data_IF_514442714998
#
_entry.id   IF_514442714998
#
_cell.length_a   1.000
_cell.length_b   1.000
_cell.length_c   1.000
_cell.angle_alpha   90.00
_cell.angle_beta   90.00
_cell.angle_gamma   90.00
#
_symmetry.space_group_name_H-M   'P 1'
#
loop_
_entity.id
_entity.type
_entity.pdbx_description
1 polymer ?
#
# COMPACT_ATOMS: atom_id res chain seq x y z
N UNK A 1 -24.77 8.28 -9.89
CA UNK A 1 -24.02 7.53 -9.31
C UNK A 1 -22.71 7.83 -8.68
N UNK A 2 -22.89 7.05 -7.47
CA UNK A 2 -21.25 8.15 -6.85
C UNK A 2 -20.00 7.24 -7.69
N UNK A 3 -19.32 8.23 -8.04
CA UNK A 3 -17.86 7.56 -9.01
C UNK A 3 -17.34 6.55 -7.32
N UNK A 4 -16.73 5.98 -8.08
CA UNK A 4 -15.92 4.86 -7.81
C UNK A 4 -14.38 5.04 -7.25
N UNK A 5 -13.86 4.64 -5.82
CA UNK A 5 -12.92 4.92 -5.45
C UNK A 5 -11.66 3.92 -6.12
N UNK A 6 -10.85 4.63 -6.32
CA UNK A 6 -9.70 3.90 -7.08
C UNK A 6 -8.66 3.74 -5.92
N UNK A 7 -8.09 2.84 -5.79
CA UNK A 7 -7.43 2.19 -4.40
C UNK A 7 -6.28 1.34 -5.10
N UNK A 8 -5.10 1.75 -4.99
CA UNK A 8 -3.87 1.43 -5.64
C UNK A 8 -3.30 0.70 -4.26
N UNK A 9 -2.65 -1.22 -4.65
CA UNK A 9 -2.40 -1.80 -3.31
C UNK A 9 -0.80 -1.93 -3.75
N UNK A 10 0.20 -1.42 -2.81
CA UNK A 10 1.54 -1.84 -3.34
C UNK A 10 2.20 -3.05 -2.00
N UNK A 11 2.40 -3.63 -2.52
CA UNK A 11 3.31 -4.61 -1.56
C UNK A 11 4.81 -4.51 -0.69
N UNK A 12 4.88 -4.14 0.21
CA UNK A 12 6.48 -4.28 0.10
C UNK A 12 7.60 -5.63 0.16
N UNK A 13 6.96 -6.77 -0.28
CA UNK A 13 7.90 -7.61 -0.63
C UNK A 13 7.43 -7.97 -1.97
N UNK A 14 8.71 -8.91 -2.20
CA UNK A 14 9.04 -9.43 -3.86
C UNK A 14 9.22 -10.94 -3.45
N UNK A 15 8.71 -11.47 -2.46
CA UNK A 15 8.84 -12.70 -2.50
C UNK A 15 7.41 -13.65 -2.87
N UNK A 16 7.55 -14.25 -3.89
CA UNK A 16 6.38 -15.18 -4.88
C UNK A 16 5.37 -15.59 -3.76
N UNK A 17 5.94 -16.28 -2.03
CA UNK A 17 5.26 -16.84 -1.30
C UNK A 17 4.47 -15.59 -0.36
N UNK A 18 4.59 -14.31 -0.47
CA UNK A 18 4.57 -13.43 0.40
C UNK A 18 2.86 -13.18 0.82
N UNK A 19 2.94 -13.18 2.35
CA UNK A 19 2.13 -13.51 3.11
C UNK A 19 1.12 -11.78 3.12
N UNK A 20 2.22 -10.80 2.93
CA UNK A 20 1.61 -9.46 2.45
C UNK A 20 1.01 -9.42 0.97
N UNK A 21 1.69 -10.20 -0.11
CA UNK A 21 1.02 -9.72 -1.37
C UNK A 21 -0.23 -10.42 -1.48
N UNK A 22 -0.34 -11.72 -0.41
CA UNK A 22 -1.45 -12.07 -0.34
C UNK A 22 -2.61 -11.82 0.44
N UNK A 23 -2.73 -10.66 1.36
CA UNK A 23 -3.10 -9.89 2.10
C UNK A 23 -3.74 -9.18 0.91
N UNK A 24 -2.90 -8.59 0.11
CA UNK A 24 -3.58 -7.46 -1.26
C UNK A 24 -4.15 -7.52 -2.06
N UNK A 25 -3.87 -9.09 -2.43
CA UNK A 25 -4.77 -9.74 -3.28
C UNK A 25 -5.97 -10.21 -3.13
N UNK A 26 -6.39 -10.13 -1.53
CA UNK A 26 -7.33 -10.54 -0.96
C UNK A 26 -8.14 -9.40 -1.02
N UNK A 27 -7.69 -8.49 -0.45
CA UNK A 27 -8.16 -7.12 -0.45
C UNK A 27 -9.11 -6.66 -2.02
N UNK A 28 -8.09 -7.03 -2.72
CA UNK A 28 -8.63 -6.81 -4.49
C UNK A 28 -10.10 -8.08 -4.44
N UNK A 29 -9.84 -9.43 -4.27
CA UNK A 29 -10.92 -9.89 -4.19
C UNK A 29 -12.17 -9.56 -3.29
N UNK A 30 -12.28 -9.15 -2.34
CA UNK A 30 -13.13 -8.51 -1.15
C UNK A 30 -13.79 -7.14 -1.10
N UNK A 31 -12.99 -7.06 -2.40
CA UNK A 31 -13.22 -5.38 -2.75
C UNK A 31 -14.83 -4.95 -2.41
N UNK A 32 -15.40 -3.26 -2.28
CA UNK A 32 -16.83 -3.44 -2.15
C UNK A 32 -16.87 -2.81 -3.17
N UNK A 33 -18.23 -3.16 -3.25
CA UNK A 33 -19.03 -3.02 -5.41
C UNK A 33 -18.30 -1.33 -5.68
N UNK A 34 -18.19 -0.49 -4.74
CA UNK A 34 -17.82 1.16 -5.13
C UNK A 34 -16.16 1.37 -4.55
N UNK A 35 -15.63 0.66 -4.99
CA UNK A 35 -14.16 0.21 -4.80
C UNK A 35 -13.47 -0.38 -5.84
N UNK A 36 -12.71 0.50 -6.22
CA UNK A 36 -11.33 -0.48 -7.95
C UNK A 36 -10.67 -0.51 -7.02
N UNK A 37 -10.14 -1.70 -6.77
CA UNK A 37 -8.64 -1.84 -6.30
C UNK A 37 -8.02 -2.95 -6.43
N UNK A 38 -6.91 -2.35 -6.84
CA UNK A 38 -5.46 -2.57 -8.24
C UNK A 38 -4.21 -2.74 -7.77
N UNK A 39 -4.17 -4.17 -7.15
CA UNK A 39 -2.35 -4.71 -6.72
C UNK A 39 -1.17 -4.21 -7.76
N UNK A 40 -0.57 -3.43 -7.75
CA UNK A 40 0.52 -3.05 -8.14
C UNK A 40 1.90 -3.99 -8.03
N UNK A 41 2.57 -4.69 -9.55
CA UNK A 41 2.75 -6.10 -9.91
C UNK A 41 4.29 -5.14 -10.03
N UNK A 42 4.69 -4.07 -10.09
CA UNK A 42 6.46 -3.30 -11.42
C UNK A 42 7.36 -3.13 -10.31
N UNK A 43 7.02 -3.48 -8.84
CA UNK A 43 8.14 -3.25 -7.74
C UNK A 43 9.75 -3.84 -8.05
N UNK A 44 9.70 -5.19 -8.52
CA UNK A 44 10.51 -5.71 -9.61
C UNK A 44 11.34 -5.26 -10.45
N UNK A 45 10.78 -4.38 -10.85
CA UNK A 45 11.26 -3.63 -12.21
C UNK A 45 12.19 -2.23 -12.06
N UNK A 46 11.94 -1.57 -10.66
CA UNK A 46 12.08 -0.44 -10.57
C UNK A 46 13.76 -0.20 -10.30
N UNK A 47 14.66 0.31 -11.18
CA UNK A 47 15.48 1.08 -10.91
C UNK A 47 16.52 1.47 -9.54
N UNK A 48 17.44 0.92 -9.20
CA UNK A 48 17.78 1.96 -7.63
C UNK A 48 17.69 3.52 -8.01
N UNK A 49 17.43 4.06 -6.82
CA UNK A 49 16.70 5.33 -6.70
C UNK A 49 18.31 6.23 -6.87
N UNK A 50 18.09 7.28 -7.73
CA UNK A 50 19.44 7.74 -8.15
C UNK A 50 18.39 9.25 -8.51
N UNK A 51 19.07 10.45 -7.43
CA UNK A 51 18.23 11.68 -8.04
C UNK A 51 18.58 12.24 -9.43
N UNK A 52 19.40 12.00 -10.11
CA UNK A 52 20.07 11.86 -11.17
C UNK A 52 19.19 11.60 -12.38
N UNK A 53 18.75 10.75 -12.21
CA UNK A 53 17.90 9.63 -12.72
C UNK A 53 16.11 10.23 -13.17
N UNK A 54 16.01 10.90 -11.65
CA UNK A 54 14.83 11.82 -11.74
C UNK A 54 14.42 13.35 -12.69
N UNK A 55 14.66 12.68 -13.93
CA UNK A 55 14.32 13.43 -14.75
C UNK A 55 13.81 13.29 -16.02
N UNK A 56 13.18 13.79 -16.65
CA UNK A 56 12.47 13.17 -18.00
C UNK A 56 13.75 12.86 -19.13
N UNK A 57 13.86 11.73 -19.81
CA UNK A 57 12.74 10.84 -19.66
C UNK A 57 13.38 9.64 -18.85
N UNK A 58 11.95 9.83 -17.76
CA UNK A 58 12.11 8.63 -17.24
C UNK A 58 12.44 7.54 -17.06
N UNK A 59 12.73 6.20 -16.11
CA UNK A 59 12.71 4.56 -16.76
C UNK A 59 11.54 4.17 -16.82
N UNK A 60 10.93 3.55 -17.87
CA UNK A 60 10.02 3.00 -17.76
C UNK A 60 8.77 2.54 -17.11
N UNK A 61 9.54 2.17 -16.46
CA UNK A 61 8.95 1.29 -14.53
C UNK A 61 8.50 2.41 -13.71
N UNK A 62 9.68 3.55 -13.43
CA UNK A 62 8.94 4.50 -12.73
C UNK A 62 8.22 5.53 -13.29
N UNK A 63 7.60 5.31 -14.55
CA UNK A 63 6.66 6.43 -15.18
C UNK A 63 5.64 5.45 -15.27
N UNK A 64 5.48 4.06 -15.37
CA UNK A 64 4.62 3.69 -14.61
C UNK A 64 3.81 3.15 -13.48
N UNK A 65 4.87 3.63 -12.86
CA UNK A 65 4.97 3.52 -11.24
C UNK A 65 3.68 4.62 -11.02
N UNK A 66 4.62 6.00 -11.03
CA UNK A 66 3.88 7.54 -11.09
C UNK A 66 2.82 7.77 -11.81
N UNK A 67 2.30 6.97 -12.51
CA UNK A 67 1.03 7.06 -13.77
C UNK A 67 -0.02 6.22 -12.57
N UNK A 68 0.50 5.50 -12.22
CA UNK A 68 -0.79 4.57 -11.46
C UNK A 68 -1.31 4.96 -10.26
N UNK A 69 -0.11 5.60 -9.46
CA UNK A 69 0.12 6.81 -7.64
C UNK A 69 -0.86 7.27 -8.09
N UNK A 70 -0.77 8.15 -9.30
CA UNK A 70 -1.67 9.48 -10.14
C UNK A 70 -3.24 9.75 -10.51
N UNK A 71 -3.25 7.85 -11.04
CA UNK A 71 -4.48 7.82 -11.52
C UNK A 71 -5.75 7.15 -10.42
N UNK A 72 -4.70 6.80 -8.76
CA UNK A 72 -5.13 6.48 -7.77
C UNK A 72 -5.59 7.34 -7.06
N UNK A 73 -7.45 7.48 -6.34
CA UNK A 73 -7.07 8.09 -5.82
C UNK A 73 -6.67 7.85 -3.61
N UNK A 74 -6.00 7.12 -3.63
CA UNK A 74 -5.55 6.20 -1.92
C UNK A 74 -4.42 5.21 -2.52
N UNK A 75 -3.36 5.23 -1.42
CA UNK A 75 -2.41 4.01 -1.18
C UNK A 75 -2.92 3.18 -0.47
N UNK A 76 -2.68 1.95 -0.43
CA UNK A 76 -2.62 0.86 0.52
C UNK A 76 -1.52 0.15 0.30
N UNK A 77 -0.12 0.60 1.61
CA UNK A 77 0.59 -0.34 1.44
C UNK A 77 0.22 -1.69 2.54
N UNK A 78 1.14 -2.58 1.92
CA UNK A 78 1.22 -3.80 2.94
C UNK A 78 2.85 -4.23 2.78
N UNK A 79 3.38 -4.00 3.90
CA UNK A 79 4.83 -4.26 4.18
C UNK A 79 5.52 -5.25 5.29
N UNK A 80 6.48 -6.53 4.86
CA UNK A 80 7.10 -7.06 6.05
C UNK A 80 7.94 -5.82 6.50
N UNK A 81 8.47 -6.37 7.92
CA UNK A 81 10.17 -6.05 7.99
C UNK A 81 11.00 -6.83 8.19
N UNK A 82 12.12 -5.65 7.58
CA UNK A 82 13.12 -6.81 7.50
C UNK A 82 14.42 -6.12 8.01
N UNK A 83 15.22 -6.86 8.61
CA UNK A 83 16.36 -6.54 9.89
C UNK A 83 16.08 -4.91 10.76
N UNK A 84 14.39 -5.28 11.13
CA UNK A 84 14.23 -4.22 12.04
C UNK A 84 13.78 -2.29 11.17
N UNK A 85 13.72 -2.68 9.87
CA UNK A 85 13.29 -1.81 8.75
C UNK A 85 12.27 -1.97 7.95
N UNK A 86 12.13 -1.01 6.66
CA UNK A 86 11.28 -1.10 5.44
C UNK A 86 12.32 -1.97 4.51
N UNK A 87 11.79 -3.11 3.41
CA UNK A 87 12.52 -3.64 2.51
C UNK A 87 13.31 -2.95 1.94
N UNK A 88 14.19 -3.36 1.49
CA UNK A 88 14.67 -2.26 0.71
C UNK A 88 14.69 -2.05 -1.36
N UNK A 89 14.03 -2.85 -1.31
CA UNK A 89 13.09 -2.62 -2.79
C UNK A 89 11.87 -2.10 -2.48
N UNK A 90 11.32 -2.09 -1.78
CA UNK A 90 9.92 -0.84 -0.94
C UNK A 90 10.58 0.59 -0.35
N UNK A 91 11.09 0.54 0.20
CA UNK A 91 11.77 2.05 0.27
C UNK A 91 12.60 2.81 -0.74
N UNK A 92 13.05 2.16 -1.92
CA UNK A 92 13.25 2.31 -3.39
C UNK A 92 12.10 2.77 -3.65
N UNK A 93 11.59 2.17 -3.94
CA UNK A 93 10.05 2.61 -4.44
C UNK A 93 9.70 4.14 -4.01
N UNK A 94 9.63 4.22 -2.41
CA UNK A 94 9.12 5.13 -1.96
C UNK A 94 10.33 6.40 -2.35
N UNK A 95 11.60 5.98 -2.90
CA UNK A 95 12.45 7.29 -2.88
C UNK A 95 12.30 8.28 -4.39
N UNK A 96 11.35 6.72 -4.95
CA UNK A 96 11.27 7.78 -6.12
C UNK A 96 9.77 8.41 -6.20
N UNK A 97 8.62 8.16 -5.55
CA UNK A 97 7.86 8.88 -5.43
C UNK A 97 7.61 10.27 -4.66
N UNK A 98 9.21 10.33 -3.88
CA UNK A 98 8.97 11.83 -3.22
C UNK A 98 9.19 12.78 -3.85
N UNK A 99 8.88 13.69 -3.67
CA UNK A 99 8.75 15.26 -4.84
C UNK A 99 7.62 14.70 -5.66
N UNK A 100 6.67 13.79 -6.22
CA UNK A 100 5.94 13.64 -7.43
C UNK A 100 4.81 14.49 -7.18
N UNK A 101 4.56 14.56 -7.66
CA UNK A 101 3.07 15.90 -8.18
C UNK A 101 2.02 14.43 -7.29
N UNK A 102 2.26 13.73 -8.11
CA UNK A 102 1.20 12.28 -7.97
C UNK A 102 0.74 12.17 -6.65
N UNK A 103 1.57 12.44 -5.38
CA UNK A 103 1.49 12.04 -4.31
C UNK A 103 0.90 13.01 -3.32
N UNK A 104 0.94 14.05 -3.54
CA UNK A 104 0.50 15.61 -2.98
C UNK A 104 -0.78 15.34 -2.37
N UNK A 105 -0.66 15.32 -0.86
CA UNK A 105 -2.22 15.42 -0.10
C UNK A 105 -2.69 13.57 -0.76
N UNK A 106 -2.60 12.63 -1.29
CA UNK A 106 -3.09 12.14 -1.98
C UNK A 106 -2.94 10.60 -0.22
N UNK A 107 -3.97 10.32 0.22
CA UNK A 107 -4.15 9.40 1.42
C UNK A 107 -3.47 8.04 1.22
N UNK A 108 -2.88 7.99 2.50
CA UNK A 108 -2.44 6.34 2.17
C UNK A 108 -2.75 5.86 3.71
N UNK A 109 -2.72 4.45 3.90
CA UNK A 109 -2.81 3.67 5.02
C UNK A 109 -1.56 2.63 4.51
N UNK A 110 -1.42 1.90 5.73
CA UNK A 110 -0.92 0.72 5.71
C UNK A 110 -1.56 -1.13 6.15
N UNK A 111 -1.32 -1.65 6.32
CA UNK A 111 -1.34 -2.94 6.88
C UNK A 111 -0.20 -4.00 6.58
N UNK A 112 -0.33 -4.87 7.53
CA UNK A 112 0.82 -5.98 8.22
C UNK A 112 0.32 -7.20 7.84
N UNK A 113 0.91 -8.29 7.78
CA UNK A 113 0.76 -9.28 7.96
C UNK A 113 1.98 -9.81 9.18
N UNK A 114 2.20 -10.06 10.04
CA UNK A 114 3.14 -10.37 11.36
C UNK A 114 2.96 -11.49 11.65
N UNK A 115 3.69 -12.22 11.93
CA UNK A 115 3.71 -13.95 12.82
C UNK A 115 3.19 -12.48 14.47
N UNK A 116 2.44 -14.04 15.37
CA UNK A 116 2.49 -13.70 16.78
C UNK A 116 4.04 -13.33 16.81
N UNK A 117 4.69 -13.78 16.91
CA UNK A 117 6.32 -14.71 17.11
C UNK A 117 6.96 -13.24 16.63
N UNK A 118 6.72 -12.39 15.80
CA UNK A 118 7.78 -11.07 15.78
C UNK A 118 7.92 -10.43 16.73
N UNK A 119 9.19 -10.37 17.05
CA UNK A 119 9.86 -9.47 18.31
C UNK A 119 8.97 -7.61 18.29
N UNK A 120 8.71 -7.63 16.87
CA UNK A 120 8.35 -6.47 16.66
C UNK A 120 6.73 -6.01 16.14
N UNK A 121 6.29 -7.29 15.66
CA UNK A 121 4.77 -7.17 14.77
C UNK A 121 5.38 -6.59 13.62
N UNK A 122 6.22 -5.69 13.37
CA UNK A 122 6.11 -4.71 12.33
C UNK A 122 6.21 -3.39 12.70
N UNK A 123 6.10 -3.10 14.19
CA UNK A 123 6.48 -1.66 14.32
C UNK A 123 7.62 -0.96 13.97
N UNK A 124 8.79 -1.34 13.82
CA UNK A 124 10.08 -0.58 13.44
C UNK A 124 9.23 -0.55 11.77
N UNK A 125 9.25 -1.02 11.07
CA UNK A 125 8.73 -1.41 9.79
C UNK A 125 7.89 0.16 9.46
N UNK A 126 6.75 0.00 10.02
CA UNK A 126 5.37 1.39 10.47
C UNK A 126 6.15 2.36 10.66
N UNK A 127 7.09 2.67 11.96
CA UNK A 127 7.40 3.95 12.18
C UNK A 127 8.49 4.72 11.18
N UNK A 128 8.79 3.76 10.17
CA UNK A 128 10.02 3.85 9.41
C UNK A 128 8.93 4.16 8.10
N UNK A 129 7.67 4.03 7.55
CA UNK A 129 6.81 4.14 6.47
C UNK A 129 6.11 5.56 7.03
N UNK A 130 5.55 5.81 8.27
CA UNK A 130 5.26 7.23 8.73
C UNK A 130 6.22 8.29 8.21
N UNK A 131 7.06 7.78 8.89
CA UNK A 131 8.28 9.13 8.79
C UNK A 131 8.20 9.31 6.63
N UNK A 132 8.19 8.47 6.51
CA UNK A 132 8.69 8.23 4.76
C UNK A 132 7.67 9.12 4.00
N UNK A 133 6.13 8.27 4.47
CA UNK A 133 5.21 9.29 4.21
C UNK A 133 5.30 10.35 4.39
N UNK A 134 5.33 11.07 5.09
CA UNK A 134 5.39 12.47 5.66
C UNK A 134 6.49 13.48 4.67
N UNK A 135 7.27 12.44 4.52
CA UNK A 135 8.33 13.18 3.19
C UNK A 135 7.72 13.37 1.95
N UNK A 136 6.94 12.26 1.88
CA UNK A 136 5.87 11.97 0.40
C UNK A 136 4.76 12.68 0.23
N UNK A 137 4.28 13.74 1.37
CA UNK A 137 3.36 14.39 1.49
C UNK A 137 2.12 13.65 0.70
N UNK A 138 2.16 11.93 1.29
CA UNK A 138 1.25 11.28 1.68
C UNK A 138 0.54 11.86 3.02
N UNK A 139 -0.54 12.05 3.22
CA UNK A 139 -1.43 12.30 4.66
C UNK A 139 -1.95 10.85 5.43
N UNK A 140 -1.58 10.50 6.36
CA UNK A 140 -1.80 8.82 6.72
C UNK A 140 -3.54 8.96 7.12
N UNK A 141 -4.11 7.77 6.72
CA UNK A 141 -5.54 7.44 7.47
C UNK A 141 -5.13 6.30 8.71
N UNK A 142 -4.54 6.41 9.70
CA UNK A 142 -4.51 6.31 10.94
C UNK A 142 -5.37 4.84 11.32
N UNK A 143 -7.01 5.38 11.26
CA UNK A 143 -7.95 4.07 11.24
C UNK A 143 -8.19 3.59 10.14
N UNK A 144 -7.69 3.51 9.12
CA UNK A 144 -7.61 1.77 7.81
C UNK A 144 -6.10 1.36 8.20
N UNK A 145 -5.08 1.88 9.41
CA UNK A 145 -3.74 1.05 9.86
C UNK A 145 -3.62 0.11 10.79
N UNK A 146 -3.84 -1.14 10.05
CA UNK A 146 -4.17 -2.46 10.87
C UNK A 146 -3.02 -3.59 10.55
N UNK A 147 -2.55 -4.04 11.96
CA UNK A 147 -1.86 -5.09 12.09
C UNK A 147 -2.76 -6.40 12.15
N UNK A 148 -1.92 -7.06 11.05
CA UNK A 148 -3.27 -8.66 11.37
C UNK A 148 -2.18 -9.62 11.61
N UNK A 149 -2.45 -10.47 13.12
CA UNK A 149 -1.31 -11.49 13.42
C UNK A 149 -1.28 -13.00 12.37
N UNK A 150 -1.11 -12.39 11.58
CA UNK A 150 -1.14 -13.76 9.70
C UNK A 150 0.11 -14.34 10.01
N UNK A 151 0.15 -15.71 9.09
CA UNK A 151 1.12 -16.63 8.95
C UNK A 151 1.16 -16.66 7.40
N UNK A 152 2.11 -17.19 6.69
CA UNK A 152 1.97 -18.25 5.52
C UNK A 152 0.81 -19.02 5.62
N UNK A 153 0.47 -19.84 7.03
CA UNK A 153 -0.45 -21.05 6.96
C UNK A 153 -1.84 -20.35 6.57
N UNK A 154 -1.86 -19.26 6.64
CA UNK A 154 -3.32 -18.65 6.72
C UNK A 154 -3.52 -18.10 5.25
N UNK A 155 -2.40 -18.92 4.40
CA UNK A 155 -2.86 -17.79 2.87
C UNK A 155 -3.23 -19.56 2.13
N UNK A 156 -4.36 -19.84 1.60
CA UNK A 156 -4.25 -20.49 0.91
C UNK A 156 -4.20 -21.29 -0.28
N UNK A 157 -4.34 -22.03 -0.62
CA UNK A 157 -3.57 -22.82 -2.54
C UNK A 157 -3.81 -21.60 -3.69
N UNK A 158 -5.15 -20.74 -3.23
CA UNK A 158 -5.49 -19.71 -4.51
C UNK A 158 -4.29 -18.17 -4.11
N UNK A 159 -3.65 -18.80 -3.04
CA UNK A 159 -2.99 -17.51 -2.32
C UNK A 159 -3.63 -16.41 -2.14
N UNK A 160 -4.84 -16.61 -1.58
CA UNK A 160 -5.69 -15.48 -0.86
C UNK A 160 -5.80 -15.95 0.74
N UNK A 161 -6.19 -14.99 1.68
CA UNK A 161 -6.42 -15.54 3.03
C UNK A 161 -7.36 -16.34 3.19
N UNK A 162 -7.42 -17.26 4.06
CA UNK A 162 -8.04 -17.74 4.78
C UNK A 162 -9.59 -17.24 6.10
N UNK A 163 -10.22 -18.02 6.29
CA UNK A 163 -11.16 -17.30 7.09
C UNK A 163 -12.22 -15.49 6.59
N UNK A 164 -13.45 -16.18 7.30
CA UNK A 164 -14.67 -14.94 6.62
C UNK A 164 -14.18 -13.81 7.11
N UNK A 165 -13.51 -14.10 8.83
CA UNK A 165 -13.64 -12.92 9.70
C UNK A 165 -12.13 -11.83 9.42
N UNK A 166 -11.27 -12.57 8.67
CA UNK A 166 -9.98 -11.82 8.26
C UNK A 166 -10.51 -11.53 6.87
N UNK A 167 -11.04 -12.00 5.70
CA UNK A 167 -11.36 -11.11 4.76
C UNK A 167 -12.56 -9.88 5.24
N UNK A 168 -13.26 -9.66 6.39
CA UNK A 168 -14.13 -8.70 6.63
C UNK A 168 -13.46 -7.53 7.25
N UNK A 169 -12.49 -8.02 8.25
CA UNK A 169 -11.44 -7.08 8.31
C UNK A 169 -10.88 -6.81 7.21
N UNK A 170 -10.01 -7.04 6.46
CA UNK A 170 -9.63 -6.11 5.29
C UNK A 170 -10.46 -5.84 4.54
N UNK A 171 -11.64 -5.75 4.27
CA UNK A 171 -12.89 -5.29 3.76
C UNK A 171 -13.20 -4.16 3.90
N UNK A 172 -12.92 -4.19 5.51
CA UNK A 172 -13.48 -2.80 7.08
C UNK A 172 -12.29 -1.89 6.01
N UNK A 173 -10.90 -2.07 6.31
CA UNK A 173 -9.98 -1.33 6.30
C UNK A 173 -10.21 -0.21 4.81
N UNK A 174 -10.77 -1.27 3.28
CA UNK A 174 -10.92 -0.78 2.29
C UNK A 174 -12.08 0.33 2.09
N UNK A 175 -12.98 -0.30 3.08
CA UNK A 175 -13.87 0.62 3.42
C UNK A 175 -13.65 2.47 3.98
N UNK A 176 -12.72 2.03 5.27
CA UNK A 176 -12.24 3.49 5.84
C UNK A 176 -11.76 3.92 4.84
N UNK A 177 -11.05 3.70 3.94
CA UNK A 177 -10.06 4.18 3.28
C UNK A 177 -10.56 5.15 2.55
N UNK A 178 -11.96 4.22 1.62
CA UNK A 178 -12.39 4.42 0.57
C UNK A 178 -13.33 6.14 1.55
N UNK A 179 -13.98 5.84 2.64
CA UNK A 179 -14.98 6.77 3.03
C UNK A 179 -14.26 8.09 3.75
N UNK A 180 -12.68 7.78 3.62
CA UNK A 180 -11.76 9.44 3.67
C UNK A 180 -11.96 9.84 2.49
N UNK A 181 -11.63 9.30 1.23
CA UNK A 181 -11.46 9.70 0.33
C UNK A 181 -12.56 10.54 -0.18
N UNK A 182 -14.25 9.77 0.44
CA UNK A 182 -15.25 10.63 -0.19
C UNK A 182 -15.21 11.98 0.79
N UNK A 183 -14.83 11.58 1.96
CA UNK A 183 -15.05 12.59 2.97
C UNK A 183 -14.76 14.25 2.77
N UNK A 184 -13.01 13.65 2.25
CA UNK A 184 -12.28 14.80 0.95
C UNK A 184 -12.46 15.18 -0.12
N UNK A 185 -13.34 14.61 -0.47
CA UNK A 185 -14.22 15.13 -1.81
C UNK A 185 -14.77 16.16 -1.56
N UNK A 186 -15.84 16.00 -0.42
CA UNK A 186 -16.91 16.57 -0.29
C UNK A 186 -16.64 17.49 0.74
N UNK A 187 -15.56 18.13 0.96
CA UNK A 187 -15.21 19.37 1.72
C UNK A 187 -15.06 20.39 0.98
N UNK A 188 -15.38 21.22 1.53
CA UNK A 188 -15.52 22.74 0.61
C UNK A 188 -13.96 23.04 0.46
N UNK A 189 -13.41 23.92 -0.58
CA UNK A 189 -12.24 24.24 -0.94
C UNK A 189 -12.68 25.81 -0.18
N UNK A 190 -11.91 25.61 1.11
CA UNK A 190 -11.59 26.99 1.46
C UNK A 190 -10.67 27.96 0.99
#
# INVERSE_FOLDING_TARGET
MMRSVRLLLISGSLRAGSANTALLRTAQAVAPADVEALVYTGLAALPHFNPDDDRAPLHPAVAALRSQVGQADALLFCTPEYAGALPGSFKNLLDWLVGGEETYGKPAAWVNVSSPASPTGGRDAHASLRKVLRYASLPTVEEACVRLPLTRADVGEDGLLLGPEVRASVAGVLQVLAAYVRSARSAPIL
#
